data_IF_873819958134
#
_entry.id   IF_873819958134
#
_cell.length_a   1.000
_cell.length_b   1.000
_cell.length_c   1.000
_cell.angle_alpha   90.00
_cell.angle_beta   90.00
_cell.angle_gamma   90.00
#
_symmetry.space_group_name_H-M   'P 1'
#
loop_
_entity.id
_entity.type
_entity.pdbx_description
1 polymer ?
#
# COMPACT_ATOMS: atom_id res chain seq x y z
N UNK A 1 -11.34 3.08 -15.98
CA UNK A 1 -12.36 4.27 -15.73
C UNK A 1 -13.05 3.80 -14.54
N UNK A 2 -13.01 3.58 -13.62
CA UNK A 2 -13.75 3.10 -12.27
C UNK A 2 -14.41 4.08 -11.91
N UNK A 3 -16.11 4.47 -12.43
CA UNK A 3 -16.30 5.50 -11.61
C UNK A 3 -16.29 5.61 -9.97
N UNK A 4 -16.30 6.87 -9.71
CA UNK A 4 -16.36 7.66 -8.29
C UNK A 4 -17.10 6.59 -7.63
N UNK A 5 -17.13 6.27 -6.35
CA UNK A 5 -18.16 6.40 -5.39
C UNK A 5 -19.16 7.27 -5.85
N UNK A 6 -20.11 7.77 -5.80
CA UNK A 6 -21.34 8.82 -5.52
C UNK A 6 -20.76 8.80 -3.95
N UNK A 7 -20.10 10.42 -4.09
CA UNK A 7 -19.45 10.92 -2.66
C UNK A 7 -20.55 10.50 -2.03
N UNK A 8 -20.54 10.17 -0.34
CA UNK A 8 -21.00 10.20 0.52
C UNK A 8 -20.23 11.74 1.26
N UNK A 9 -21.16 12.80 1.07
CA UNK A 9 -20.82 13.73 2.04
C UNK A 9 -20.92 13.70 3.13
N UNK A 10 -20.12 13.42 3.98
CA UNK A 10 -20.70 13.23 5.64
C UNK A 10 -20.55 15.07 5.89
N UNK A 11 -22.01 15.46 5.16
CA UNK A 11 -22.41 16.85 5.93
C UNK A 11 -22.97 16.22 7.50
N UNK A 12 -22.94 15.29 7.64
CA UNK A 12 -23.99 15.15 9.13
C UNK A 12 -22.29 15.24 10.19
N UNK A 13 -21.27 15.48 10.19
CA UNK A 13 -20.28 15.00 10.70
C UNK A 13 -19.39 16.52 10.28
N UNK A 14 -20.16 17.83 10.14
CA UNK A 14 -19.22 19.14 9.48
C UNK A 14 -18.22 18.82 8.87
N UNK A 15 -17.95 18.24 8.72
CA UNK A 15 -16.61 17.77 7.64
C UNK A 15 -16.68 18.31 6.13
N UNK A 16 -16.34 19.50 5.88
CA UNK A 16 -15.87 20.04 4.70
C UNK A 16 -15.27 19.15 3.67
N UNK A 17 -15.86 18.26 2.67
CA UNK A 17 -15.56 17.19 1.40
C UNK A 17 -15.21 18.48 0.21
N UNK A 18 -14.03 18.35 -0.75
CA UNK A 18 -13.90 18.69 -1.93
C UNK A 18 -13.59 17.61 -3.12
N UNK A 19 -14.20 17.20 -4.01
CA UNK A 19 -13.76 16.24 -5.10
C UNK A 19 -13.14 17.23 -6.04
N UNK A 20 -12.28 16.54 -6.60
CA UNK A 20 -11.41 17.20 -7.69
C UNK A 20 -10.78 16.10 -8.93
N UNK A 21 -11.51 16.17 -9.71
CA UNK A 21 -11.00 15.12 -11.07
C UNK A 21 -10.04 15.40 -11.71
N UNK A 22 -9.01 14.92 -12.21
CA UNK A 22 -7.77 15.29 -12.60
C UNK A 22 -6.84 13.71 -12.37
N UNK A 23 -5.43 13.36 -12.87
CA UNK A 23 -4.26 12.78 -13.02
C UNK A 23 -3.65 13.25 -11.66
N UNK A 24 -3.21 12.56 -10.69
CA UNK A 24 -1.79 13.14 -9.86
C UNK A 24 -0.55 13.41 -10.53
N UNK A 25 -0.20 12.60 -11.51
CA UNK A 25 0.99 12.83 -12.76
C UNK A 25 0.73 13.56 -13.54
N UNK A 26 -0.65 14.51 -13.33
CA UNK A 26 -1.00 16.02 -14.28
C UNK A 26 -0.63 16.82 -14.32
N UNK A 27 0.31 18.23 -14.72
CA UNK A 27 1.12 19.22 -13.85
C UNK A 27 -0.29 20.25 -13.96
N UNK A 28 -1.18 19.81 -15.21
CA UNK A 28 -1.96 21.43 -14.61
C UNK A 28 -3.11 20.77 -13.98
N UNK A 29 -3.41 19.80 -13.87
CA UNK A 29 -4.76 19.07 -13.15
C UNK A 29 -4.08 19.26 -11.42
N UNK A 30 -3.13 19.29 -11.02
CA UNK A 30 -2.04 19.21 -10.07
C UNK A 30 -2.38 21.04 -9.73
N UNK A 31 -2.21 21.52 -10.82
CA UNK A 31 -2.08 22.97 -10.83
C UNK A 31 -3.61 23.48 -10.21
N UNK A 32 -4.79 23.41 -10.64
CA UNK A 32 -6.35 23.45 -10.72
C UNK A 32 -6.08 23.20 -9.15
N UNK A 33 -5.67 21.84 -8.85
CA UNK A 33 -6.17 20.70 -7.43
C UNK A 33 -5.62 21.94 -6.02
N UNK A 34 -4.42 21.90 -6.52
CA UNK A 34 -3.98 22.98 -5.45
C UNK A 34 -4.12 24.41 -5.37
N UNK A 35 -4.30 25.32 -6.24
CA UNK A 35 -4.98 26.32 -6.20
C UNK A 35 -6.51 26.22 -5.97
N UNK A 36 -7.62 25.69 -5.99
CA UNK A 36 -8.65 25.29 -5.20
C UNK A 36 -8.21 25.02 -3.95
N UNK A 37 -7.45 24.17 -3.36
CA UNK A 37 -7.35 23.83 -1.67
C UNK A 37 -7.38 24.92 -1.18
N UNK A 38 -6.11 25.87 -1.74
CA UNK A 38 -5.86 26.95 -1.34
C UNK A 38 -6.82 27.87 -1.30
N UNK A 39 -7.34 28.13 -2.37
CA UNK A 39 -8.78 29.19 -2.11
C UNK A 39 -9.80 28.78 -1.65
N UNK A 40 -10.20 27.70 -1.24
CA UNK A 40 -11.30 26.84 -0.42
C UNK A 40 -11.19 26.27 1.03
N UNK A 41 -10.19 25.83 1.04
CA UNK A 41 -9.98 24.89 1.97
C UNK A 41 -9.00 25.46 3.40
N UNK A 42 -9.05 24.96 4.30
CA UNK A 42 -8.43 24.79 5.71
C UNK A 42 -6.06 24.54 4.79
N UNK A 43 -5.39 25.27 5.52
CA UNK A 43 -4.60 24.67 5.17
C UNK A 43 -4.07 23.61 5.31
N UNK A 44 -3.19 22.88 3.84
CA UNK A 44 -3.27 21.77 3.73
C UNK A 44 -2.29 20.83 4.97
N UNK A 45 -2.31 19.71 5.69
CA UNK A 45 -1.74 19.35 6.48
C UNK A 45 -1.31 17.98 6.39
N UNK A 46 -1.71 16.93 5.61
CA UNK A 46 -1.77 15.85 5.13
C UNK A 46 -1.65 15.71 3.77
N UNK A 47 -1.19 14.62 3.13
CA UNK A 47 -1.20 13.55 2.12
C UNK A 47 -1.08 12.32 2.00
N UNK A 48 -2.72 11.51 1.36
CA UNK A 48 -2.14 10.34 1.33
C UNK A 48 -2.53 9.64 -0.31
N UNK A 49 -1.25 9.30 -0.46
CA UNK A 49 -1.09 8.86 -1.94
C UNK A 49 -1.29 7.39 -2.13
N UNK A 50 -2.70 7.37 -2.70
CA UNK A 50 -3.13 6.13 -2.99
C UNK A 50 -3.79 5.83 -4.36
N UNK A 51 -2.85 6.14 -5.28
CA UNK A 51 -3.40 6.40 -6.61
C UNK A 51 -2.34 5.33 -7.25
N UNK A 52 -3.16 4.21 -8.10
CA UNK A 52 -3.18 2.96 -8.71
C UNK A 52 -3.76 2.67 -10.01
N UNK A 53 -2.91 2.39 -11.00
CA UNK A 53 -3.49 1.31 -12.10
C UNK A 53 -2.87 -0.14 -11.98
N UNK A 54 -4.22 -0.95 -12.32
CA UNK A 54 -3.43 -2.16 -12.84
C UNK A 54 -3.65 -2.52 -14.51
N UNK A 55 -2.32 -3.26 -14.57
CA UNK A 55 -1.96 -3.61 -15.81
C UNK A 55 -1.13 -4.93 -16.20
N UNK A 56 -1.71 -5.88 -15.09
CA UNK A 56 -0.51 -7.25 -15.22
C UNK A 56 -0.58 -8.11 -16.50
N UNK A 57 0.66 -8.77 -16.36
CA UNK A 57 1.22 -9.64 -17.62
C UNK A 57 2.59 -10.16 -17.34
N UNK A 58 2.89 -10.73 -17.99
CA UNK A 58 4.05 -12.11 -17.97
C UNK A 58 5.24 -10.64 -18.32
N UNK A 59 6.85 -11.02 -17.88
CA UNK A 59 7.68 -9.86 -18.15
C UNK A 59 7.60 -9.70 -19.87
N UNK A 60 7.53 -10.87 -21.09
CA UNK A 60 7.96 -10.74 -21.90
C UNK A 60 6.66 -9.88 -22.88
N UNK A 61 5.39 -9.76 -22.31
CA UNK A 61 4.25 -9.43 -22.43
C UNK A 61 4.18 -7.62 -22.29
N UNK A 62 5.07 -7.10 -20.86
CA UNK A 62 5.22 -6.02 -20.59
C UNK A 62 5.78 -5.12 -21.25
N UNK A 63 5.40 -4.41 -22.43
CA UNK A 63 5.91 -3.23 -23.43
C UNK A 63 6.25 -1.91 -22.20
N UNK A 64 7.20 -0.78 -22.76
CA UNK A 64 7.19 0.28 -22.32
C UNK A 64 5.40 0.83 -21.65
N UNK A 65 5.20 1.01 -23.02
CA UNK A 65 3.44 1.85 -22.49
C UNK A 65 2.83 0.81 -21.32
N UNK A 66 2.75 -0.12 -21.24
CA UNK A 66 1.94 -1.04 -20.74
C UNK A 66 2.58 -1.12 -19.24
N UNK A 67 3.65 -0.89 -19.10
CA UNK A 67 5.09 -0.29 -17.48
C UNK A 67 4.29 0.81 -17.26
N UNK A 68 4.77 1.92 -17.72
CA UNK A 68 4.56 3.36 -17.56
C UNK A 68 2.89 3.80 -17.19
N UNK A 69 2.16 2.70 -17.76
CA UNK A 69 0.80 3.18 -17.22
C UNK A 69 0.51 2.60 -15.87
N UNK A 70 0.98 1.83 -15.28
CA UNK A 70 1.21 1.56 -14.08
C UNK A 70 2.18 2.39 -13.14
N UNK A 71 2.90 2.39 -13.97
CA UNK A 71 4.06 3.02 -12.96
C UNK A 71 4.15 4.60 -12.52
N UNK A 72 3.43 5.89 -13.55
CA UNK A 72 3.52 6.64 -13.66
C UNK A 72 2.56 7.22 -12.55
N UNK A 73 1.62 6.48 -12.41
CA UNK A 73 0.42 7.35 -11.24
C UNK A 73 0.92 7.22 -10.22
N UNK A 74 2.00 6.24 -9.86
CA UNK A 74 2.46 5.85 -8.42
C UNK A 74 3.54 6.67 -8.29
N UNK A 75 4.51 6.84 -9.32
CA UNK A 75 6.06 6.96 -9.22
C UNK A 75 5.95 9.08 -9.22
N UNK A 76 5.65 9.14 -10.38
CA UNK A 76 5.32 10.22 -11.14
C UNK A 76 4.55 11.18 -10.33
N UNK A 77 3.16 10.55 -9.87
CA UNK A 77 2.17 11.10 -8.93
C UNK A 77 2.96 11.32 -7.52
N UNK A 78 3.53 10.57 -6.74
CA UNK A 78 4.15 10.87 -5.79
C UNK A 78 5.29 12.16 -5.34
N UNK A 79 6.01 12.25 -6.98
CA UNK A 79 7.08 13.06 -7.30
C UNK A 79 6.36 14.33 -7.35
N UNK A 80 5.13 14.41 -8.52
CA UNK A 80 4.61 15.32 -8.23
C UNK A 80 3.85 15.70 -7.09
N UNK A 81 3.12 15.55 -6.32
CA UNK A 81 2.92 15.84 -5.02
C UNK A 81 4.09 16.47 -3.83
N UNK A 82 5.15 15.15 -3.94
CA UNK A 82 6.02 16.04 -3.39
C UNK A 82 6.37 17.72 -3.72
N UNK A 83 6.49 18.01 -5.08
CA UNK A 83 7.27 19.02 -5.77
C UNK A 83 5.95 20.15 -4.86
N UNK A 84 4.81 19.65 -5.20
CA UNK A 84 3.83 20.59 -4.89
C UNK A 84 3.65 20.94 -3.23
N UNK A 85 4.54 19.90 -2.69
CA UNK A 85 3.97 20.40 -1.09
C UNK A 85 6.03 20.33 0.03
N UNK A 86 6.78 20.22 -0.57
CA UNK A 86 7.85 20.48 -0.49
C UNK A 86 8.58 21.77 0.55
N UNK A 87 7.65 22.50 0.50
CA UNK A 87 7.60 24.19 1.43
C UNK A 87 6.93 24.11 2.06
N UNK A 88 5.89 23.27 2.23
CA UNK A 88 4.27 23.15 3.03
C UNK A 88 5.17 22.59 4.50
N UNK A 89 4.37 23.20 5.77
CA UNK A 89 4.32 22.28 7.09
C UNK A 89 3.23 20.96 7.08
N UNK A 90 3.61 20.13 6.18
CA UNK A 90 2.86 19.09 6.31
C UNK A 90 3.44 18.58 7.78
N UNK A 91 1.81 17.40 8.55
CA UNK A 91 2.05 16.60 9.58
C UNK A 91 2.51 15.16 9.11
N UNK A 92 1.92 15.11 7.59
CA UNK A 92 2.14 13.77 7.06
C UNK A 92 2.37 13.55 5.80
N UNK A 93 2.93 12.85 5.14
CA UNK A 93 2.59 12.52 3.41
C UNK A 93 2.86 10.86 3.43
N UNK A 94 1.63 10.04 3.31
CA UNK A 94 1.31 8.67 3.42
C UNK A 94 1.49 8.02 1.96
N UNK A 95 2.58 7.21 1.68
CA UNK A 95 2.42 6.42 0.27
C UNK A 95 1.67 5.12 0.64
N UNK A 96 1.06 4.76 -0.13
CA UNK A 96 0.15 3.43 -0.40
C UNK A 96 1.10 2.46 -1.42
N UNK A 97 1.59 2.05 -0.56
CA UNK A 97 2.27 0.82 -1.26
C UNK A 97 1.59 -0.59 -1.10
N UNK A 98 2.45 -1.53 -1.58
CA UNK A 98 1.84 -2.80 -1.40
C UNK A 98 2.91 -4.17 -0.68
N UNK A 99 2.62 -5.29 -0.17
CA UNK A 99 3.41 -6.31 -0.01
C UNK A 99 4.21 -6.99 -1.05
N UNK A 100 3.48 -7.00 -2.18
CA UNK A 100 3.99 -6.98 -3.66
C UNK A 100 5.69 -6.60 -3.92
N UNK A 101 5.92 -4.88 -3.27
CA UNK A 101 7.09 -4.92 -3.32
C UNK A 101 8.04 -5.26 -2.90
N UNK A 102 7.71 -6.10 -1.92
CA UNK A 102 8.30 -6.55 -0.54
C UNK A 102 9.13 -7.75 -0.54
N UNK A 103 7.73 -8.52 -1.59
CA UNK A 103 7.83 -9.98 -1.64
C UNK A 103 8.20 -10.57 -2.83
N UNK A 104 7.50 -9.64 -4.05
CA UNK A 104 7.50 -10.08 -5.68
C UNK A 104 5.90 -10.20 -5.74
N UNK A 105 5.68 -10.05 -7.08
CA UNK A 105 4.46 -10.93 -7.32
C UNK A 105 4.44 -11.03 -9.12
N UNK A 106 4.42 -12.33 -9.11
CA UNK A 106 4.66 -12.61 -10.93
C UNK A 106 3.66 -12.20 -11.71
N UNK A 107 3.95 -11.56 -12.56
CA UNK A 107 3.20 -10.90 -13.39
C UNK A 107 2.91 -9.05 -13.39
N UNK A 108 3.53 -9.24 -11.79
CA UNK A 108 3.20 -7.33 -11.61
C UNK A 108 4.41 -6.94 -11.72
N UNK A 109 5.48 -6.98 -12.39
CA UNK A 109 6.63 -6.25 -12.74
C UNK A 109 6.54 -4.83 -12.29
N UNK A 110 5.41 -4.13 -13.36
CA UNK A 110 5.17 -2.63 -13.57
C UNK A 110 4.50 -1.89 -12.07
N UNK A 111 3.80 -3.01 -11.56
CA UNK A 111 3.24 -2.24 -10.08
C UNK A 111 4.34 -2.59 -9.12
N UNK A 112 5.24 -3.88 -9.13
CA UNK A 112 5.93 -3.26 -8.24
C UNK A 112 6.82 -2.92 -8.23
N UNK A 113 7.45 -2.45 -9.34
CA UNK A 113 8.34 -1.21 -9.76
C UNK A 113 7.93 0.53 -8.98
N UNK A 114 6.47 -0.08 -9.21
CA UNK A 114 6.31 1.39 -8.96
C UNK A 114 5.76 1.67 -7.07
N UNK A 115 5.26 0.38 -6.68
CA UNK A 115 5.46 0.36 -5.02
C UNK A 115 7.38 0.24 -4.40
N UNK A 116 8.16 -0.27 -5.54
CA UNK A 116 9.68 -0.13 -4.86
C UNK A 116 9.81 1.66 -4.96
N UNK A 117 9.21 2.06 -6.25
CA UNK A 117 9.52 3.44 -5.93
C UNK A 117 8.97 4.20 -4.40
N UNK A 118 8.21 3.72 -4.24
CA UNK A 118 7.06 5.03 -3.15
C UNK A 118 8.06 3.96 -1.29
N UNK A 119 8.74 3.27 -1.60
CA UNK A 119 9.29 2.81 -0.81
C UNK A 119 10.29 3.26 -0.31
N UNK A 120 11.18 3.84 -1.16
CA UNK A 120 12.77 4.24 -1.39
C UNK A 120 12.34 5.67 -1.03
N UNK A 121 11.40 6.25 -1.74
CA UNK A 121 11.26 7.92 -1.57
C UNK A 121 10.98 8.32 -0.54
N UNK A 122 10.27 7.38 0.12
CA UNK A 122 9.57 7.98 1.89
C UNK A 122 10.97 8.21 2.98
N UNK A 123 12.50 6.83 2.65
CA UNK A 123 13.45 7.26 3.57
C UNK A 123 14.61 8.44 2.81
N UNK A 124 14.26 8.83 1.55
CA UNK A 124 14.83 9.91 0.90
C UNK A 124 14.55 11.24 0.92
N UNK A 125 12.81 11.04 1.17
CA UNK A 125 12.02 12.69 1.59
C UNK A 125 12.80 12.68 3.10
N UNK A 126 12.26 11.68 3.85
CA UNK A 126 13.13 11.68 5.68
C UNK A 126 14.33 12.79 5.79
N UNK A 127 14.99 11.83 4.64
CA UNK A 127 16.70 12.60 5.12
C UNK A 127 16.90 14.20 4.36
N UNK A 128 15.56 14.46 4.53
CA UNK A 128 15.83 15.96 3.68
C UNK A 128 14.61 17.04 4.82
N UNK A 129 14.67 15.90 5.84
CA UNK A 129 14.06 16.22 7.02
C UNK A 129 11.96 16.74 6.63
N UNK A 130 11.45 15.78 5.94
CA UNK A 130 10.21 15.87 5.59
C UNK A 130 9.20 14.74 5.66
N UNK A 131 8.27 15.02 6.17
CA UNK A 131 7.43 13.98 7.01
C UNK A 131 7.20 12.74 5.43
N UNK A 132 7.11 11.75 6.06
CA UNK A 132 7.30 10.68 5.12
C UNK A 132 6.97 9.40 5.94
N UNK A 133 6.10 8.04 5.08
CA UNK A 133 5.60 7.30 5.49
C UNK A 133 5.30 6.47 4.40
N UNK A 134 5.73 5.34 4.40
CA UNK A 134 5.02 3.76 3.03
C UNK A 134 4.33 2.83 3.77
N UNK A 135 3.45 2.84 3.35
CA UNK A 135 2.76 1.59 4.40
C UNK A 135 2.60 0.51 2.87
N UNK A 136 3.30 -0.66 3.37
CA UNK A 136 3.18 -2.32 2.05
C UNK A 136 1.85 -2.90 2.28
N UNK A 137 0.99 -2.44 1.81
CA UNK A 137 -0.53 -3.11 2.43
C UNK A 137 -0.80 -4.23 2.09
N UNK A 138 -1.27 -5.42 2.63
CA UNK A 138 -1.04 -6.39 2.32
C UNK A 138 -2.73 -6.71 1.71
N UNK A 139 -3.54 -8.05 1.78
CA UNK A 139 -4.89 -7.69 1.52
C UNK A 139 -6.17 -7.49 2.58
N UNK A 140 -6.76 -6.02 1.25
CA UNK A 140 -7.46 -5.70 2.33
C UNK A 140 -9.17 -6.35 1.40
N UNK A 141 -9.87 -6.94 2.63
CA UNK A 141 -10.86 -7.99 1.90
C UNK A 141 -12.32 -7.17 0.95
N UNK A 142 -12.71 -6.41 1.95
CA UNK A 142 -14.12 -5.84 2.07
C UNK A 142 -14.07 -4.33 1.08
N UNK A 143 -12.93 -3.70 0.74
CA UNK A 143 -12.81 -2.36 0.20
C UNK A 143 -11.75 -2.97 -0.90
N UNK A 144 -12.07 -1.69 -1.93
CA UNK A 144 -10.85 -1.22 -3.33
C UNK A 144 -10.57 -2.46 -4.00
N UNK A 145 -9.82 -3.12 -4.59
CA UNK A 145 -9.28 -3.70 -5.88
C UNK A 145 -9.54 -5.03 -5.63
N UNK A 146 -9.55 -5.85 -4.74
CA UNK A 146 -9.49 -7.20 -3.62
C UNK A 146 -10.93 -7.74 -3.95
N UNK A 147 -11.53 -6.66 -3.44
CA UNK A 147 -13.43 -6.70 -3.02
C UNK A 147 -14.25 -6.48 -4.17
N UNK A 148 -13.33 -5.87 -5.54
CA UNK A 148 -14.40 -5.72 -6.72
C UNK A 148 -14.13 -6.92 -7.88
N UNK A 149 -12.74 -7.80 -7.31
CA UNK A 149 -12.16 -8.24 -8.25
C UNK A 149 -12.49 -9.63 -8.23
N UNK A 150 -13.60 -10.42 -7.56
CA UNK A 150 -14.69 -11.82 -7.78
C UNK A 150 -13.70 -12.72 -7.04
N UNK A 151 -12.63 -13.88 -7.85
CA UNK A 151 -11.79 -14.61 -7.74
C UNK A 151 -10.72 -14.35 -7.10
N UNK A 152 -10.01 -13.60 -6.77
CA UNK A 152 -8.38 -12.74 -6.83
C UNK A 152 -8.19 -13.07 -5.42
N UNK A 153 -9.35 -12.64 -4.12
CA UNK A 153 -9.10 -12.83 -3.05
C UNK A 153 -9.12 -14.21 -2.91
N UNK A 154 -10.04 -15.42 -3.17
CA UNK A 154 -9.77 -16.94 -2.93
C UNK A 154 -8.47 -17.60 -3.42
N UNK A 155 -7.89 -16.55 -4.53
CA UNK A 155 -6.34 -16.99 -4.69
C UNK A 155 -5.43 -16.71 -4.27
N UNK A 156 -5.33 -15.69 -3.63
CA UNK A 156 -4.70 -14.84 -2.83
C UNK A 156 -4.37 -15.67 -1.59
N UNK A 157 -5.72 -15.84 -0.76
CA UNK A 157 -5.88 -16.83 0.85
C UNK A 157 -5.23 -18.08 0.30
N UNK A 158 -5.49 -18.82 -0.82
CA UNK A 158 -4.56 -19.91 -1.25
C UNK A 158 -3.09 -20.46 -1.20
N UNK A 159 -2.49 -19.27 -1.21
CA UNK A 159 -1.19 -18.63 -0.95
C UNK A 159 -0.56 -18.47 -0.04
N UNK A 160 -1.73 -18.29 0.88
CA UNK A 160 -0.96 -17.67 2.28
C UNK A 160 -1.74 -16.08 2.76
N UNK A 161 -2.34 -15.39 1.49
CA UNK A 161 -2.05 -14.09 2.00
C UNK A 161 -3.73 -14.30 2.58
N UNK A 162 -3.95 -13.70 3.89
CA UNK A 162 -5.13 -13.23 4.37
C UNK A 162 -5.30 -11.67 4.20
N UNK A 163 -6.95 -11.84 4.21
CA UNK A 163 -7.23 -10.47 3.97
C UNK A 163 -7.88 -9.94 5.68
N UNK A 164 -7.72 -8.97 5.79
CA UNK A 164 -7.86 -7.97 6.90
C UNK A 164 -9.03 -6.78 6.28
N UNK A 165 -10.07 -6.75 7.22
CA UNK A 165 -11.48 -5.82 6.76
C UNK A 165 -10.60 -4.19 7.15
N UNK A 166 -11.53 -3.58 6.68
CA UNK A 166 -11.31 -1.89 6.82
C UNK A 166 -10.79 -1.56 8.61
N UNK A 167 -11.94 -2.23 9.30
CA UNK A 167 -11.54 -1.56 10.77
C UNK A 167 -10.20 -1.65 10.90
N UNK A 168 -9.69 -3.14 10.59
CA UNK A 168 -7.97 -3.29 10.62
C UNK A 168 -7.20 -2.09 10.11
N UNK A 169 -7.18 -2.39 9.03
CA UNK A 169 -6.82 -1.51 7.94
C UNK A 169 -6.90 0.01 8.64
N UNK A 170 -8.15 0.78 9.05
CA UNK A 170 -7.66 1.91 9.90
C UNK A 170 -6.96 1.79 10.85
N UNK A 171 -7.09 0.96 11.78
CA UNK A 171 -6.48 0.97 13.04
C UNK A 171 -5.01 0.90 12.63
N UNK A 172 -4.44 -0.06 11.55
CA UNK A 172 -3.06 0.33 10.83
C UNK A 172 -2.85 1.90 11.05
N UNK A 173 -3.79 2.51 10.35
CA UNK A 173 -3.40 3.84 9.59
C UNK A 173 -3.61 4.36 10.82
N UNK A 174 -3.98 4.35 11.72
CA UNK A 174 -3.99 5.22 13.48
C UNK A 174 -2.36 5.09 14.00
N UNK A 175 -2.12 3.51 13.80
CA UNK A 175 -0.86 2.90 14.30
C UNK A 175 0.70 3.89 13.43
N UNK A 176 0.10 4.17 12.06
CA UNK A 176 1.59 4.49 11.77
C UNK A 176 1.46 5.93 11.22
N UNK A 177 0.13 6.56 11.82
CA UNK A 177 -0.05 8.16 11.79
C UNK A 177 0.89 8.32 13.27
N UNK A 178 0.60 7.45 14.59
CA UNK A 178 1.04 7.97 15.80
C UNK A 178 2.49 7.58 15.49
N UNK A 179 2.85 6.68 15.53
CA UNK A 179 4.62 5.91 15.35
C UNK A 179 5.32 6.30 14.49
N UNK A 180 4.90 7.15 13.37
CA UNK A 180 5.50 7.62 12.27
C UNK A 180 6.51 7.42 11.71
N UNK A 181 6.49 5.73 11.52
CA UNK A 181 7.86 5.12 10.68
C UNK A 181 8.13 5.23 9.16
N UNK A 182 9.48 5.42 9.02
CA UNK A 182 10.05 5.48 7.38
C UNK A 182 8.83 4.30 6.21
N UNK A 183 8.76 3.24 7.32
CA UNK A 183 8.23 2.15 6.23
C UNK A 183 7.49 1.07 7.46
N UNK A 184 6.88 0.36 6.99
CA UNK A 184 5.98 -0.37 7.63
C UNK A 184 5.30 -1.81 6.78
N UNK A 185 5.71 -2.95 6.80
CA UNK A 185 4.56 -4.05 5.75
C UNK A 185 3.56 -3.83 7.23
N UNK A 186 1.79 -4.38 6.47
CA UNK A 186 0.71 -4.23 7.00
C UNK A 186 0.42 -5.81 6.78
N UNK A 187 0.14 -6.59 6.94
CA UNK A 187 -0.30 -7.96 6.05
C UNK A 187 -0.52 -8.83 7.58
N UNK A 188 -2.04 -9.81 7.10
CA UNK A 188 -1.93 -11.09 8.18
C UNK A 188 -1.48 -11.87 7.14
N UNK A 189 -0.59 -12.89 7.07
CA UNK A 189 -0.10 -13.58 6.46
C UNK A 189 0.19 -15.06 7.15
N UNK A 190 -0.12 -16.26 6.78
CA UNK A 190 0.16 -17.76 7.04
C UNK A 190 1.80 -18.35 6.16
N UNK A 191 2.32 -17.68 7.11
CA UNK A 191 3.97 -17.77 6.60
C UNK A 191 4.38 -19.42 5.73
N UNK A 192 3.45 -20.33 6.47
CA UNK A 192 3.85 -21.74 6.11
C UNK A 192 3.51 -21.98 4.70
N UNK A 193 2.15 -21.30 4.63
CA UNK A 193 1.49 -21.65 2.71
C UNK A 193 2.22 -20.86 2.18
N UNK A 194 2.68 -19.38 2.83
CA UNK A 194 3.58 -18.52 1.62
C UNK A 194 4.73 -19.17 1.61
N UNK A 195 5.80 -20.17 2.80
CA UNK A 195 6.70 -20.59 2.47
C UNK A 195 6.56 -21.92 1.36
N UNK A 196 5.28 -22.69 1.23
CA UNK A 196 4.89 -24.12 0.14
C UNK A 196 4.97 -23.27 -1.02
N UNK A 197 3.66 -21.91 -1.03
CA UNK A 197 3.90 -21.30 -2.54
C UNK A 197 5.33 -20.39 -3.23
N UNK A 198 5.94 -19.95 -2.41
CA UNK A 198 7.53 -19.25 -2.68
C UNK A 198 8.58 -19.40 -2.11
N UNK A 199 9.10 -21.18 -2.13
CA UNK A 199 9.53 -21.13 -1.79
C UNK A 199 11.13 -20.47 -1.48
N UNK A 200 11.27 -19.93 -2.78
CA UNK A 200 12.78 -19.10 -2.90
C UNK A 200 12.92 -17.82 -2.18
N UNK A 201 11.57 -17.27 -2.17
CA UNK A 201 11.14 -16.18 -1.37
C UNK A 201 11.52 -16.10 0.56
N UNK A 202 10.41 -17.34 0.52
CA UNK A 202 10.95 -17.79 1.93
C UNK A 202 12.09 -18.18 2.41
N UNK A 203 13.02 -18.61 1.52
CA UNK A 203 14.58 -19.11 2.38
C UNK A 203 15.49 -17.70 1.94
N UNK A 204 15.03 -16.70 1.49
CA UNK A 204 15.62 -15.63 1.71
C UNK A 204 15.99 -15.22 3.44
N UNK A 205 17.06 -14.40 3.32
CA UNK A 205 17.32 -13.91 4.98
C UNK A 205 16.41 -13.26 5.37
N UNK A 206 15.52 -12.32 4.68
CA UNK A 206 14.50 -11.51 4.99
C UNK A 206 13.58 -12.11 5.50
N UNK A 207 12.60 -13.42 5.48
CA UNK A 207 12.12 -13.89 5.81
C UNK A 207 11.91 -15.46 6.14
N UNK A 208 13.28 -15.90 6.15
CA UNK A 208 13.35 -17.30 6.50
C UNK A 208 12.96 -17.34 7.78
N UNK A 209 13.38 -16.19 9.28
CA UNK A 209 12.79 -16.16 10.55
C UNK A 209 11.18 -16.52 10.42
N UNK A 210 10.48 -16.01 9.57
CA UNK A 210 9.27 -15.75 10.14
C UNK A 210 8.82 -17.35 9.97
N UNK A 211 9.32 -18.17 8.77
CA UNK A 211 8.76 -19.64 8.53
C UNK A 211 9.23 -20.22 9.50
N UNK A 212 10.50 -20.07 10.42
CA UNK A 212 11.42 -21.23 10.78
C UNK A 212 10.58 -20.61 12.63
N UNK A 213 10.16 -19.83 12.86
CA UNK A 213 9.27 -19.65 14.44
C UNK A 213 8.38 -20.32 14.60
N UNK A 214 7.79 -21.05 13.59
CA UNK A 214 6.94 -21.65 13.48
C UNK A 214 6.90 -22.88 14.28
N UNK A 215 8.26 -23.43 12.90
CA UNK A 215 8.49 -24.78 13.63
C UNK A 215 9.09 -25.24 14.96
N UNK A 216 9.73 -24.07 15.72
CA UNK A 216 9.93 -23.70 17.61
C UNK A 216 8.78 -23.76 18.35
N UNK A 217 7.61 -23.17 17.61
CA UNK A 217 6.39 -22.98 18.77
C UNK A 217 5.69 -24.27 18.54
N UNK A 218 5.49 -24.99 17.60
CA UNK A 218 4.52 -26.34 17.54
C UNK A 218 5.17 -27.62 18.20
N UNK A 219 6.17 -27.45 18.90
CA UNK A 219 6.44 -28.52 19.67
C UNK A 219 6.14 -28.61 21.01
N UNK A 220 5.64 -27.36 21.49
CA UNK A 220 5.60 -27.20 22.94
C UNK A 220 3.68 -27.72 23.42
N UNK A 221 2.87 -28.81 23.45
CA UNK A 221 1.91 -29.26 23.80
C UNK A 221 1.34 -30.74 23.26
N UNK A 222 2.19 -31.87 23.85
CA UNK A 222 2.03 -32.81 23.85
C UNK A 222 2.79 -33.72 25.17
N UNK A 223 2.37 -33.70 26.42
CA UNK A 223 3.66 -34.48 27.32
C UNK A 223 2.50 -34.63 29.06
N UNK A 224 1.44 -34.70 28.76
CA UNK A 224 0.80 -35.16 30.34
C UNK A 224 1.35 -36.74 29.88
N UNK A 225 1.87 -37.33 30.52
CA UNK A 225 1.94 -38.83 30.62
C UNK A 225 1.75 -39.19 32.25
N UNK A 226 0.00 -39.98 32.38
CA UNK A 226 0.04 -40.25 33.47
C UNK A 226 0.90 -41.51 33.42
N UNK A 227 1.71 -41.97 34.85
CA UNK A 227 1.97 -42.95 34.94
C UNK A 227 2.33 -43.29 36.41
N UNK A 228 1.39 -44.23 36.87
CA UNK A 228 2.19 -45.20 38.17
C UNK A 228 2.47 -44.08 39.75
#
# INVERSE_FOLDING_TARGET
VGGAPKGRTDKDKGVKVMLAKGSVSDQKDMNLVFKKIKDTMPPLKGIQHAAMVLDDGSIPEIDHERYMKVFIPKAVGCWMLHEKTKKMKLDHFINYSSISAVYGNPGQVSYVGGNSFLDNFSGWRRAQGLPSTTINWGVIGDVGFVARSGNVGGLLYKQGWKAFDIHQAVGVLEQMLLNNPVQRVATDSDWEMIGEFFPHSAKSSRFAHLVKEKELGGSGGAGVGEGA
#
